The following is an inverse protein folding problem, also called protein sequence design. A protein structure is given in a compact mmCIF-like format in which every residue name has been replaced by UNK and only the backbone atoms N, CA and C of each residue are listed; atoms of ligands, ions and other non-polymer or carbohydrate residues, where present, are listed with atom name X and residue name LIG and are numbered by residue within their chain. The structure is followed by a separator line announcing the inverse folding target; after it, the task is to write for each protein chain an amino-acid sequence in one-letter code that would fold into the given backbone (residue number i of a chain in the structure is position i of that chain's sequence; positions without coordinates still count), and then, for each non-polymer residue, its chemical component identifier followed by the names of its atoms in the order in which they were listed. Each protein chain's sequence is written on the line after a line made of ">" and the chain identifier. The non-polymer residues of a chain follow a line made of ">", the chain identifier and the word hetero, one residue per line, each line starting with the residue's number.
data_IF_687178794921
#
_entry.id   IF_687178794921
#
_cell.length_a   1.000
_cell.length_b   1.000
_cell.length_c   1.000
_cell.angle_alpha   90.00
_cell.angle_beta   90.00
_cell.angle_gamma   90.00
#
_symmetry.space_group_name_H-M   'P 1'
#
loop_
_entity.id
_entity.type
_entity.pdbx_description
1 polymer ?
#
# COMPACT_ATOMS: atom_id res chain seq x y z
N UNK A 1 -12.96 15.47 0.13
CA UNK A 1 -11.95 16.28 -1.06
C UNK A 1 -10.02 15.35 -1.24
N UNK A 2 -10.03 15.28 -0.09
CA UNK A 2 -8.76 14.86 0.42
C UNK A 2 -8.34 12.94 -0.14
N UNK A 3 -9.41 12.15 -0.49
CA UNK A 3 -9.42 10.98 -0.93
C UNK A 3 -9.07 11.06 -2.00
N UNK A 4 -9.35 12.06 -3.24
CA UNK A 4 -9.51 12.15 -4.40
C UNK A 4 -8.19 12.52 -4.72
N UNK A 5 -7.56 13.28 -3.92
CA UNK A 5 -5.63 13.96 -4.10
C UNK A 5 -5.30 12.23 -4.05
N UNK A 6 -5.21 11.25 -2.97
CA UNK A 6 -4.71 9.99 -2.47
C UNK A 6 -5.20 8.90 -3.32
N UNK A 7 -5.85 8.95 -4.31
CA UNK A 7 -6.22 8.07 -4.71
C UNK A 7 -5.11 6.80 -5.74
N UNK A 8 -4.54 8.01 -5.88
CA UNK A 8 -3.48 6.90 -6.34
C UNK A 8 -2.34 6.52 -5.39
N UNK A 9 -2.44 7.00 -4.29
CA UNK A 9 -1.48 6.35 -3.29
C UNK A 9 -1.33 5.67 -2.72
N UNK A 10 -0.36 4.64 -2.32
CA UNK A 10 0.13 3.12 -1.92
C UNK A 10 1.13 3.59 -0.84
N UNK A 11 0.83 3.12 0.63
CA UNK A 11 1.78 2.82 1.63
C UNK A 11 2.80 1.61 1.20
N UNK A 12 3.75 1.61 1.29
CA UNK A 12 4.89 0.87 1.28
C UNK A 12 5.28 0.76 3.07
N UNK A 13 5.42 -0.38 4.06
CA UNK A 13 6.03 -0.39 4.99
C UNK A 13 6.68 -1.57 5.07
N UNK A 14 8.08 -1.56 5.95
CA UNK A 14 9.08 -2.10 6.05
C UNK A 14 10.46 -2.15 5.36
N UNK A 15 10.41 -1.13 4.68
CA UNK A 15 11.83 -0.86 4.08
C UNK A 15 12.83 -0.41 5.16
N UNK A 16 13.98 -0.83 5.02
CA UNK A 16 14.75 -0.11 6.13
C UNK A 16 15.47 1.69 5.84
N UNK A 17 16.07 1.88 6.50
CA UNK A 17 16.26 3.23 5.99
C UNK A 17 17.40 3.33 5.75
N UNK A 18 17.67 4.38 4.80
CA UNK A 18 19.45 4.51 4.17
C UNK A 18 19.46 3.35 3.29
N UNK A 19 18.07 2.73 2.46
CA UNK A 19 18.31 1.95 1.17
C UNK A 19 18.46 2.62 0.51
N UNK A 20 17.55 3.81 0.54
CA UNK A 20 16.91 5.02 -0.71
C UNK A 20 18.28 5.84 -1.06
N UNK A 21 19.21 6.12 -0.66
CA UNK A 21 20.36 6.50 -0.43
C UNK A 21 21.41 5.70 -1.33
N UNK A 22 21.14 3.96 -1.52
CA UNK A 22 21.84 3.50 -2.30
C UNK A 22 21.38 3.13 -3.57
N UNK A 23 19.91 2.98 -3.25
CA UNK A 23 18.98 2.53 -4.58
C UNK A 23 17.86 4.04 -4.63
N UNK A 24 17.38 4.54 -5.75
CA UNK A 24 16.44 4.75 -5.81
C UNK A 24 15.10 3.95 -5.32
N UNK A 25 13.93 4.86 -4.50
CA UNK A 25 12.96 4.18 -4.17
C UNK A 25 12.35 3.48 -4.95
N UNK A 26 12.03 3.74 -6.31
CA UNK A 26 11.94 3.13 -7.42
C UNK A 26 11.83 2.00 -8.07
N UNK A 27 13.36 1.80 -8.12
CA UNK A 27 13.89 0.64 -8.10
C UNK A 27 13.76 -0.47 -6.82
N UNK A 28 13.98 0.00 -5.73
CA UNK A 28 13.37 -1.05 -4.69
C UNK A 28 11.92 -1.18 -4.57
N UNK A 29 10.68 -0.74 -5.61
CA UNK A 29 9.57 -0.89 -5.68
C UNK A 29 9.84 -1.90 -6.54
N UNK A 30 10.43 -1.66 -8.33
CA UNK A 30 10.00 -2.49 -8.93
C UNK A 30 10.78 -3.96 -8.54
N UNK A 31 12.07 -4.35 -7.54
CA UNK A 31 12.48 -5.17 -7.27
C UNK A 31 11.51 -5.90 -6.15
N UNK A 32 10.82 -5.12 -5.21
CA UNK A 32 9.51 -6.12 -4.57
C UNK A 32 8.37 -6.45 -5.47
N UNK A 33 8.09 -5.84 -6.43
CA UNK A 33 7.35 -5.99 -7.27
C UNK A 33 7.34 -7.55 -8.18
N UNK A 34 8.90 -7.49 -8.69
CA UNK A 34 10.01 -9.09 -9.19
C UNK A 34 9.75 -9.98 -8.55
N UNK A 35 10.40 -9.70 -7.07
CA UNK A 35 10.72 -11.02 -6.32
C UNK A 35 9.04 -11.42 -6.08
N UNK A 36 8.18 -10.74 -5.86
CA UNK A 36 7.16 -10.83 -5.39
C UNK A 36 5.91 -11.57 -6.32
N UNK A 37 5.65 -10.63 -7.18
CA UNK A 37 4.54 -10.70 -8.36
C UNK A 37 5.17 -10.64 -10.01
N UNK A 38 5.56 -11.50 -10.33
CA UNK A 38 6.11 -11.38 -11.62
C UNK A 38 5.10 -11.07 -12.87
N UNK A 39 4.06 -11.43 -12.65
CA UNK A 39 3.41 -11.00 -13.40
C UNK A 39 2.72 -9.85 -13.68
N UNK A 40 2.54 -8.99 -12.70
CA UNK A 40 2.60 -7.60 -12.77
C UNK A 40 3.71 -7.20 -13.28
N UNK A 41 4.89 -7.51 -13.44
CA UNK A 41 6.18 -6.68 -14.24
C UNK A 41 5.64 -7.44 -15.94
N UNK A 42 5.46 -8.47 -16.52
CA UNK A 42 4.92 -9.14 -17.51
C UNK A 42 3.92 -7.59 -18.42
N UNK A 43 3.05 -7.32 -17.10
CA UNK A 43 1.97 -6.55 -17.87
C UNK A 43 1.84 -4.81 -17.59
N UNK A 44 3.51 -4.63 -17.44
CA UNK A 44 3.80 -3.31 -17.18
C UNK A 44 3.26 -2.96 -16.57
N UNK A 45 2.51 -2.79 -15.14
CA UNK A 45 1.44 -2.00 -14.57
C UNK A 45 2.09 -1.43 -13.36
N UNK A 46 3.76 -1.24 -13.32
CA UNK A 46 4.37 -0.38 -12.60
C UNK A 46 5.01 0.95 -12.85
N UNK A 47 3.96 1.39 -13.63
CA UNK A 47 4.64 2.79 -13.55
C UNK A 47 4.51 3.84 -12.38
N UNK A 48 5.38 4.37 -12.00
CA UNK A 48 5.41 5.10 -10.67
C UNK A 48 5.40 6.73 -10.92
N UNK A 49 4.30 7.24 -10.98
CA UNK A 49 5.04 9.17 -10.75
C UNK A 49 6.04 9.48 -9.91
N UNK A 50 5.71 9.12 -8.84
CA UNK A 50 6.59 9.80 -7.47
C UNK A 50 6.92 8.70 -6.23
N UNK A 51 7.80 9.17 -5.53
CA UNK A 51 7.75 7.84 -4.34
C UNK A 51 8.35 9.23 -3.49
N UNK A 52 8.09 8.86 -2.34
CA UNK A 52 8.28 9.78 -0.80
C UNK A 52 8.35 9.05 0.16
N UNK A 53 9.35 9.19 1.06
CA UNK A 53 9.43 8.24 2.54
C UNK A 53 8.95 9.99 3.34
N UNK A 54 7.85 9.42 3.98
CA UNK A 54 7.22 10.24 5.29
C UNK A 54 7.40 9.77 6.80
N UNK A 55 7.69 10.17 7.68
CA UNK A 55 7.88 12.07 7.47
C UNK A 55 9.35 12.08 6.74
N UNK A 56 9.99 13.06 5.81
CA UNK A 56 10.92 13.55 5.21
C UNK A 56 11.91 13.11 6.22
N UNK A 57 12.31 14.09 7.19
CA UNK A 57 12.78 14.02 7.94
C UNK A 57 12.48 13.27 8.98
N UNK A 58 13.35 12.20 9.81
CA UNK A 58 13.45 11.35 10.54
C UNK A 58 13.47 12.03 11.47
N UNK A 59 12.16 11.14 12.88
CA UNK A 59 12.80 11.74 14.33
C UNK A 59 13.71 11.07 15.16
N UNK A 60 14.41 11.21 15.55
CA UNK A 60 15.71 10.58 15.96
C UNK A 60 15.24 9.78 17.07
N UNK A 61 14.06 10.19 17.94
CA UNK A 61 13.58 9.25 18.92
C UNK A 61 13.03 8.20 18.48
N UNK A 62 12.16 8.03 17.16
CA UNK A 62 11.45 7.54 16.72
C UNK A 62 12.04 6.17 16.21
N UNK A 63 11.87 4.68 17.09
CA UNK A 63 12.35 3.50 16.04
C UNK A 63 11.84 2.75 15.35
N UNK A 64 10.55 2.93 15.22
CA UNK A 64 9.87 2.41 13.89
C UNK A 64 10.47 2.51 12.41
N UNK A 65 10.18 1.52 11.46
CA UNK A 65 10.57 2.33 9.71
C UNK A 65 9.74 3.42 9.56
N UNK A 66 10.22 4.49 9.03
CA UNK A 66 9.53 5.32 8.01
C UNK A 66 8.35 4.78 7.20
N UNK A 67 7.42 5.10 6.96
CA UNK A 67 6.36 5.01 5.62
C UNK A 67 6.90 5.47 4.48
N UNK A 68 6.83 4.33 3.17
CA UNK A 68 6.81 5.72 1.70
C UNK A 68 5.68 5.44 1.45
N UNK A 69 5.07 6.60 0.94
CA UNK A 69 4.18 6.58 0.46
C UNK A 69 4.48 6.46 -1.61
N UNK A 70 3.97 5.85 -2.30
CA UNK A 70 4.42 5.70 -3.71
C UNK A 70 3.30 6.12 -4.74
N UNK A 71 3.12 6.92 -5.46
CA UNK A 71 2.07 7.61 -6.38
C UNK A 71 1.99 6.57 -7.45
N UNK A 72 1.68 5.92 -8.05
CA UNK A 72 1.16 5.32 -9.62
C UNK A 72 0.47 6.23 -10.49
N UNK A 73 0.90 5.94 -11.29
CA UNK A 73 0.10 6.84 -12.55
C UNK A 73 -1.50 6.46 -12.72
N UNK A 74 -1.63 5.09 -12.47
CA UNK A 74 -2.70 4.87 -12.91
C UNK A 74 -3.46 4.28 -11.65
N UNK A 75 -4.61 4.54 -11.41
CA UNK A 75 -5.51 4.04 -10.35
C UNK A 75 -5.84 2.45 -10.58
N UNK A 76 -5.96 1.40 -11.96
CA UNK A 76 -6.34 0.44 -11.87
C UNK A 76 -5.10 0.05 -11.72
N UNK A 77 -3.61 0.50 -11.72
CA UNK A 77 -2.94 -0.61 -11.20
C UNK A 77 -2.40 -0.93 -10.23
N UNK A 78 -2.48 0.54 -9.16
CA UNK A 78 -2.70 0.72 -7.95
C UNK A 78 -3.81 -0.66 -7.36
N UNK A 79 -4.83 -0.84 -8.03
CA UNK A 79 -5.96 -1.45 -7.34
C UNK A 79 -5.29 -2.76 -7.44
N UNK A 80 -4.92 -3.27 -8.86
CA UNK A 80 -3.83 -4.85 -9.15
C UNK A 80 -2.92 -4.98 -8.01
N UNK A 81 -2.06 -4.14 -8.05
CA UNK A 81 -0.96 -4.45 -7.04
C UNK A 81 -1.48 -4.84 -5.78
N UNK A 82 -2.52 -4.10 -5.07
CA UNK A 82 -3.41 -4.07 -4.13
C UNK A 82 -3.94 -5.44 -3.70
N UNK A 83 -4.57 -5.50 -4.59
CA UNK A 83 -5.00 -7.25 -4.99
C UNK A 83 -4.21 -8.48 -4.79
N UNK A 84 -3.28 -8.15 -5.54
CA UNK A 84 -2.38 -9.17 -5.48
C UNK A 84 -1.57 -9.38 -4.10
N UNK A 85 -1.46 -7.93 -3.64
CA UNK A 85 -0.88 -7.75 -2.09
C UNK A 85 -1.75 -8.63 -0.90
N UNK A 86 -3.08 -8.73 -1.48
CA UNK A 86 -4.37 -9.01 -0.60
C UNK A 86 -4.31 -11.10 -0.45
N UNK A 87 -4.07 -11.10 -2.00
CA UNK A 87 -4.18 -12.33 -2.24
C UNK A 87 -2.99 -13.23 -1.82
N UNK A 88 -1.70 -12.73 -1.75
CA UNK A 88 -0.31 -13.31 -1.52
C UNK A 88 -0.13 -13.53 0.29
N UNK A 89 -0.60 -12.29 1.17
CA UNK A 89 -0.83 -12.56 2.20
C UNK A 89 0.38 -11.64 2.93
N UNK A 90 1.85 -12.42 2.49
CA UNK A 90 3.04 -12.41 2.81
C UNK A 90 3.77 -11.66 1.75
N UNK A 91 4.39 -10.44 2.04
CA UNK A 91 5.39 -9.88 1.33
C UNK A 91 6.49 -9.74 2.00
N UNK A 92 7.90 -10.93 1.25
CA UNK A 92 9.26 -10.15 1.62
C UNK A 92 10.04 -9.73 0.63
N UNK A 93 11.31 -8.84 1.74
CA UNK A 93 12.19 -8.46 0.80
C UNK A 93 13.33 -8.41 1.74
N UNK A 94 14.51 -8.49 0.89
CA UNK A 94 15.86 -8.84 1.79
C UNK A 94 15.72 -9.58 3.29
N UNK A 95 14.92 -10.42 3.19
CA UNK A 95 14.40 -11.35 4.83
C UNK A 95 13.20 -10.63 5.46
N UNK A 96 12.97 -9.25 4.96
CA UNK A 96 12.19 -8.75 5.97
C UNK A 96 10.67 -8.54 5.61
N UNK A 97 9.82 -8.93 6.47
CA UNK A 97 8.26 -8.36 5.75
C UNK A 97 7.60 -7.19 5.57
N UNK A 98 6.80 -7.11 4.10
CA UNK A 98 6.50 -5.57 3.82
C UNK A 98 5.29 -5.67 3.86
N UNK A 99 4.49 -4.60 4.05
CA UNK A 99 2.96 -4.24 3.98
C UNK A 99 2.55 -3.46 2.88
N UNK A 100 2.10 -3.67 1.92
CA UNK A 100 1.42 -2.35 1.04
C UNK A 100 -0.36 -2.59 1.39
N UNK A 101 -0.60 -0.87 1.62
CA UNK A 101 -1.55 -0.55 1.73
C UNK A 101 -2.15 0.76 0.97
N UNK A 102 -3.28 1.16 1.07
CA UNK A 102 -3.96 1.96 0.26
C UNK A 102 -3.52 3.30 1.60
N UNK A 103 -3.43 4.62 0.84
CA UNK A 103 -3.09 5.97 1.10
C UNK A 103 -4.90 6.53 1.47
N UNK A 104 -5.56 6.91 2.86
CA UNK A 104 -6.39 7.34 3.05
C UNK A 104 -6.49 8.21 3.48
N UNK A 105 -7.17 9.02 3.98
CA UNK A 105 -7.75 10.32 4.70
C UNK A 105 -7.53 9.42 6.49
N UNK A 106 -7.80 10.22 7.40
CA UNK A 106 -8.44 9.98 8.40
C UNK A 106 -9.21 9.58 8.57
N UNK A 107 -10.68 10.40 8.24
CA UNK A 107 -11.89 9.98 7.87
C UNK A 107 -12.17 8.75 7.40
N UNK A 108 -11.93 8.62 5.98
CA UNK A 108 -12.32 7.52 5.49
C UNK A 108 -11.80 6.11 6.48
N UNK A 109 -10.28 6.27 7.04
CA UNK A 109 -9.42 5.11 7.58
C UNK A 109 -10.66 4.87 8.90
N UNK A 110 -10.90 5.65 9.62
CA UNK A 110 -12.23 5.85 10.59
C UNK A 110 -12.99 5.17 10.50
N UNK A 111 -13.90 5.24 9.34
CA UNK A 111 -15.34 4.87 8.54
C UNK A 111 -15.12 3.09 8.21
N UNK A 112 -14.01 3.32 7.19
CA UNK A 112 -13.44 1.77 7.01
C UNK A 112 -13.16 0.88 8.49
N UNK A 113 -12.74 1.40 9.32
CA UNK A 113 -12.52 0.43 10.94
C UNK A 113 -14.07 -0.06 11.66
N UNK A 114 -15.13 1.18 11.40
CA UNK A 114 -16.38 0.96 11.97
C UNK A 114 -16.97 -0.52 10.50
N UNK A 115 -16.89 0.17 9.52
CA UNK A 115 -17.12 -1.25 8.29
C UNK A 115 -16.63 -2.51 8.27
N UNK A 116 -15.16 -2.83 9.37
CA UNK A 116 -14.54 -3.82 9.62
C UNK A 116 -15.21 -4.48 10.18
N UNK A 117 -15.98 -4.18 11.28
CA UNK A 117 -16.87 -5.08 12.58
C UNK A 117 -18.46 -5.42 11.85
N UNK A 118 -18.56 -4.39 11.23
CA UNK A 118 -20.24 -4.73 10.37
C UNK A 118 -19.79 -5.62 9.05
N UNK A 119 -18.84 -5.40 8.50
CA UNK A 119 -18.83 -6.42 7.53
C UNK A 119 -18.30 -8.13 7.89
N UNK A 120 -17.72 -8.01 9.56
CA UNK A 120 -17.70 -9.75 10.32
C UNK A 120 -19.18 -10.11 10.72
N UNK A 121 -20.15 -9.21 10.95
CA UNK A 121 -21.33 -9.43 11.54
C UNK A 121 -21.65 -10.23 10.03
N UNK A 122 -21.45 -9.45 8.86
CA UNK A 122 -22.26 -9.77 7.58
C UNK A 122 -22.11 -11.35 7.26
N UNK A 123 -20.19 -11.41 7.20
CA UNK A 123 -19.77 -12.73 6.68
C UNK A 123 -19.97 -13.58 8.04
N UNK A 124 -20.60 -13.68 9.09
CA UNK A 124 -21.27 -14.58 9.88
C UNK A 124 -22.55 -15.20 9.50
N UNK A 125 -22.93 -13.99 8.73
CA UNK A 125 -24.49 -14.30 8.40
C UNK A 125 -24.59 -14.70 6.71
N UNK A 126 -23.31 -15.32 6.11
CA UNK A 126 -23.34 -16.24 4.96
C UNK A 126 -23.36 -14.89 3.92
N UNK A 127 -23.28 -13.36 4.15
CA UNK A 127 -22.74 -12.53 3.20
C UNK A 127 -21.55 -12.46 2.90
N UNK A 128 -21.14 -11.93 1.75
CA UNK A 128 -20.44 -11.30 0.82
C UNK A 128 -19.65 -9.61 0.98
N UNK A 129 -19.72 -8.98 2.28
CA UNK A 129 -19.38 -7.85 1.89
C UNK A 129 -18.13 -6.89 1.16
N UNK A 130 -18.73 -6.01 0.51
CA UNK A 130 -17.14 -5.54 -0.42
C UNK A 130 -17.58 -3.77 0.01
N UNK A 131 -16.26 -3.66 0.79
CA UNK A 131 -15.93 -1.94 1.00
C UNK A 131 -14.88 -1.53 -0.19
N UNK A 132 -16.03 -0.52 -1.07
CA UNK A 132 -15.32 -0.05 -1.79
C UNK A 132 -14.47 1.23 -2.01
N UNK A 133 -13.83 2.28 -2.47
CA UNK A 133 -13.23 3.50 -2.34
C UNK A 133 -13.98 4.30 -1.96
N UNK A 134 -13.68 5.31 -1.64
CA UNK A 134 -12.73 5.32 -0.26
C UNK A 134 -13.13 4.54 1.19
N UNK A 135 -14.45 4.64 1.16
CA UNK A 135 -15.10 3.58 2.44
C UNK A 135 -16.34 3.81 2.20
N UNK A 136 -16.99 3.02 1.48
CA UNK A 136 -18.52 2.72 0.85
C UNK A 136 -18.90 0.77 1.46
N UNK A 137 -19.27 0.81 2.01
CA UNK A 137 -19.83 -0.80 2.23
C UNK A 137 -21.08 -1.34 1.24
#
# INVERSE_FOLDING_TARGET
>A
MQDNMKRNNMHKIGILEGEEEEQAIENLFAKVIMENFPNLMKEKVTKIQETQRVPIKKNPKRTTLSHIIIKIAKYQDKERILKAAREKKEIAYKGGLIRLAADFSMESLKARIKWQELSQVMRNRGLQPRVLYPARL
#
